data_IF_539739532291
#
_entry.id   IF_539739532291
#
_cell.length_a   1.000
_cell.length_b   1.000
_cell.length_c   1.000
_cell.angle_alpha   90.00
_cell.angle_beta   90.00
_cell.angle_gamma   90.00
#
_symmetry.space_group_name_H-M   'P 1'
#
loop_
_entity.id
_entity.type
_entity.pdbx_description
1 polymer ?
#
# COMPACT_ATOMS: atom_id res chain seq x y z
N UNK A 1 31.54 -16.51 12.67
CA UNK A 1 31.32 -15.93 12.78
C UNK A 1 29.78 -16.11 12.02
N UNK A 2 28.79 -16.92 12.28
CA UNK A 2 27.90 -17.43 11.17
C UNK A 2 26.79 -16.14 11.26
N UNK A 3 26.61 -15.34 11.10
CA UNK A 3 25.73 -14.52 10.79
C UNK A 3 24.58 -14.84 10.11
N UNK A 4 23.64 -15.33 10.60
CA UNK A 4 22.30 -15.78 10.48
C UNK A 4 21.90 -15.34 9.47
N UNK A 5 21.65 -15.64 8.09
CA UNK A 5 21.32 -15.08 6.53
C UNK A 5 19.81 -14.79 6.52
N UNK A 6 19.13 -15.17 7.23
CA UNK A 6 17.48 -15.36 7.50
C UNK A 6 17.51 -13.87 8.08
N UNK A 7 17.94 -13.22 9.13
CA UNK A 7 17.70 -12.09 9.44
C UNK A 7 17.84 -11.02 8.54
N UNK A 8 18.74 -11.04 7.56
CA UNK A 8 18.80 -9.71 6.20
C UNK A 8 17.89 -9.75 4.95
N UNK A 9 17.38 -10.59 5.20
CA UNK A 9 16.36 -10.85 3.95
C UNK A 9 14.93 -9.82 4.14
N UNK A 10 14.67 -10.12 5.75
CA UNK A 10 12.88 -8.75 5.83
C UNK A 10 13.70 -7.68 5.60
N UNK A 11 14.88 -6.82 6.20
CA UNK A 11 15.90 -5.98 5.97
C UNK A 11 15.63 -5.19 4.77
N UNK A 12 16.64 -6.29 4.00
CA UNK A 12 16.63 -5.99 2.31
C UNK A 12 15.28 -5.46 1.70
N UNK A 13 14.55 -6.50 2.07
CA UNK A 13 12.83 -6.01 1.35
C UNK A 13 12.32 -4.66 2.09
N UNK A 14 12.22 -4.73 2.40
CA UNK A 14 11.79 -3.03 3.11
C UNK A 14 12.52 -2.25 3.09
N UNK A 15 14.13 -2.67 2.97
CA UNK A 15 15.25 -0.91 2.43
C UNK A 15 14.64 -0.87 1.24
N UNK A 16 14.70 -2.12 0.25
CA UNK A 16 14.18 -1.86 -1.01
C UNK A 16 12.67 -1.38 -1.42
N UNK A 17 11.87 -1.32 -0.38
CA UNK A 17 10.72 -1.14 -1.02
C UNK A 17 10.65 0.42 -0.33
N UNK A 18 11.17 0.90 0.50
CA UNK A 18 11.28 2.24 0.93
C UNK A 18 11.58 3.25 0.20
N UNK A 19 12.93 2.69 -0.41
CA UNK A 19 13.78 3.26 -1.93
C UNK A 19 13.54 2.74 -3.19
N UNK A 20 12.73 2.11 -3.14
CA UNK A 20 11.83 2.30 -4.69
C UNK A 20 12.92 1.65 -5.56
N UNK A 21 13.90 0.54 -4.96
CA UNK A 21 15.39 0.61 -6.13
C UNK A 21 14.70 -0.99 -6.43
N UNK A 22 13.19 -1.63 -6.63
CA UNK A 22 12.88 -2.62 -7.59
C UNK A 22 12.87 -1.94 -8.95
N UNK A 23 13.21 -3.16 -9.71
CA UNK A 23 13.22 -2.60 -11.54
C UNK A 23 11.61 -2.85 -11.45
N UNK A 24 11.37 -1.80 -12.89
CA UNK A 24 10.27 -1.74 -13.53
C UNK A 24 9.52 -3.26 -13.97
N UNK A 25 8.72 -3.63 -13.92
CA UNK A 25 7.85 -4.66 -14.99
C UNK A 25 8.17 -6.12 -13.80
N UNK A 26 8.70 -5.67 -12.41
CA UNK A 26 8.80 -6.85 -11.76
C UNK A 26 7.76 -7.08 -10.65
N UNK A 27 7.22 -7.74 -10.24
CA UNK A 27 6.12 -8.48 -9.61
C UNK A 27 6.18 -7.58 -8.15
N UNK A 28 7.41 -7.60 -7.43
CA UNK A 28 7.77 -6.86 -6.35
C UNK A 28 7.58 -5.26 -6.45
N UNK A 29 7.76 -4.75 -7.27
CA UNK A 29 7.16 -3.42 -8.17
C UNK A 29 5.71 -3.31 -8.38
N UNK A 30 5.08 -4.33 -8.70
CA UNK A 30 3.36 -4.24 -8.80
C UNK A 30 3.32 -4.10 -7.38
N UNK A 31 3.11 -5.14 -6.39
CA UNK A 31 3.09 -4.85 -5.32
C UNK A 31 3.71 -3.47 -4.55
N UNK A 32 4.43 -2.80 -4.77
CA UNK A 32 4.52 -1.56 -4.26
C UNK A 32 3.32 -0.77 -4.41
N UNK A 33 3.08 -0.71 -5.80
CA UNK A 33 2.13 0.65 -6.76
C UNK A 33 0.80 0.06 -5.91
N UNK A 34 0.71 -1.53 -5.64
CA UNK A 34 -0.68 -1.70 -5.05
C UNK A 34 -1.00 -1.51 -3.74
N UNK A 35 -0.01 -1.29 -2.64
CA UNK A 35 -0.08 -1.07 -1.63
C UNK A 35 -0.08 1.01 -1.86
N UNK A 36 0.06 1.38 -2.60
CA UNK A 36 0.02 2.93 -2.45
C UNK A 36 -1.28 2.61 -3.01
N UNK A 37 -1.98 2.28 -4.00
CA UNK A 37 -3.06 2.18 -4.53
C UNK A 37 -4.27 1.81 -3.77
N UNK A 38 -4.29 0.54 -2.93
CA UNK A 38 -4.79 0.64 -1.66
C UNK A 38 -4.67 1.41 -0.31
N UNK A 39 -3.61 2.39 -0.23
CA UNK A 39 -3.98 3.37 0.64
C UNK A 39 -4.70 4.30 0.21
N UNK A 40 -4.74 5.08 -0.72
CA UNK A 40 -5.02 6.10 -1.60
C UNK A 40 -6.45 5.76 -1.85
N UNK A 41 -6.77 4.59 -1.99
CA UNK A 41 -8.17 4.07 -2.33
C UNK A 41 -8.90 3.80 -0.29
N UNK A 42 -8.65 3.35 -0.16
CA UNK A 42 -8.36 2.68 1.52
C UNK A 42 -8.98 4.41 2.36
N UNK A 43 -7.98 5.41 2.15
CA UNK A 43 -7.99 6.65 2.88
C UNK A 43 -9.53 7.11 2.40
N UNK A 44 -10.63 6.97 3.22
CA UNK A 44 -11.97 7.92 2.48
C UNK A 44 -11.77 9.39 2.91
N UNK A 45 -12.56 10.46 2.14
CA UNK A 45 -12.83 11.56 1.79
C UNK A 45 -12.86 12.20 2.86
N UNK A 46 -13.53 11.38 3.67
CA UNK A 46 -13.79 12.07 4.85
C UNK A 46 -13.05 12.21 6.03
N UNK A 47 -11.33 11.32 5.91
CA UNK A 47 -10.66 11.52 6.58
C UNK A 47 -10.00 13.29 6.57
N UNK A 48 -9.55 13.44 5.26
CA UNK A 48 -9.21 14.90 4.78
C UNK A 48 -9.87 16.13 4.75
N UNK A 49 -11.23 16.02 5.34
CA UNK A 49 -12.46 17.10 5.67
C UNK A 49 -12.41 17.67 4.31
N UNK A 50 -12.56 17.26 3.37
CA UNK A 50 -12.99 17.99 1.69
C UNK A 50 -14.03 18.32 1.73
N UNK A 51 -14.86 19.62 1.70
CA UNK A 51 -16.32 19.99 1.58
C UNK A 51 -16.63 19.57 0.07
N UNK A 52 -15.61 19.31 -1.04
CA UNK A 52 -15.94 19.26 -2.38
C UNK A 52 -15.43 17.71 -2.85
N UNK A 53 -15.48 16.58 -1.63
CA UNK A 53 -15.39 15.19 -1.80
C UNK A 53 -16.80 14.83 -1.18
N UNK A 54 -17.62 14.79 -1.65
CA UNK A 54 -19.19 14.13 -1.03
C UNK A 54 -19.57 12.94 -2.09
N UNK A 55 -18.90 11.57 -1.60
CA UNK A 55 -18.92 10.50 -1.91
C UNK A 55 -18.59 9.72 -1.03
N UNK A 56 -19.47 8.53 -0.93
CA UNK A 56 -19.24 7.32 0.22
C UNK A 56 -18.22 6.84 -0.95
N UNK A 57 -16.81 6.73 -0.06
CA UNK A 57 -15.34 5.99 -0.48
C UNK A 57 -15.82 4.57 -0.74
N UNK A 58 -14.63 4.10 -1.35
CA UNK A 58 -14.40 2.37 -1.59
C UNK A 58 -15.20 1.55 -0.32
N UNK A 59 -14.69 2.24 0.33
CA UNK A 59 -15.31 1.34 2.07
C UNK A 59 -16.95 1.60 2.37
N UNK A 60 -17.50 2.34 1.85
CA UNK A 60 -18.52 3.38 1.75
C UNK A 60 -18.86 2.07 1.18
N UNK A 61 -18.68 2.03 -0.16
CA UNK A 61 -19.50 1.20 -0.95
C UNK A 61 -20.04 0.07 -0.56
N UNK A 62 -18.47 -0.97 -0.38
CA UNK A 62 -18.62 -2.27 0.39
C UNK A 62 -19.31 -2.46 1.63
N UNK A 63 -19.41 -1.34 2.49
CA UNK A 63 -20.57 -1.15 3.24
C UNK A 63 -22.12 -1.28 3.00
N UNK A 64 -22.54 -1.03 1.91
CA UNK A 64 -23.76 -0.29 1.34
C UNK A 64 -24.04 -1.83 0.82
N UNK A 65 -23.07 -2.70 0.09
CA UNK A 65 -23.29 -4.26 -1.05
C UNK A 65 -23.08 -5.56 0.56
N UNK A 66 -23.06 -4.84 1.35
CA UNK A 66 -23.30 -6.36 2.74
C UNK A 66 -24.17 -6.00 3.68
N UNK A 67 -24.96 -4.63 3.66
CA UNK A 67 -26.00 -4.45 4.67
C UNK A 67 -27.67 -4.35 3.65
#
# INVERSE_FOLDING_TARGET
MGINRALTFPFVILWNAIFWTHERTTWQYDLMVLAILAFVWLTPPTWLGDPMAKGQGLIGLLLTLVN
#
